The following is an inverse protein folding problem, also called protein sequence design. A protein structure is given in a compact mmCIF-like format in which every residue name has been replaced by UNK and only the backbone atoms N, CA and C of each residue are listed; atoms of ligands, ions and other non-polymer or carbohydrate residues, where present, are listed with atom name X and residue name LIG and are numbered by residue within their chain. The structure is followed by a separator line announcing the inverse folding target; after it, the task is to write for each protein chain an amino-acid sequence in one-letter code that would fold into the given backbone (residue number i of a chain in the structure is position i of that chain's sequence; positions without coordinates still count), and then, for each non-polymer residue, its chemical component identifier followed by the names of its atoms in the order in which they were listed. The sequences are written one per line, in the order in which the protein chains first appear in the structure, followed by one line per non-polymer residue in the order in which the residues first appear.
data_IF_714254682728
#
_entry.id   IF_714254682728
#
_cell.length_a   1.000
_cell.length_b   1.000
_cell.length_c   1.000
_cell.angle_alpha   90.00
_cell.angle_beta   90.00
_cell.angle_gamma   90.00
#
_symmetry.space_group_name_H-M   'P 1'
#
loop_
_entity.id
_entity.type
_entity.pdbx_description
1 polymer ?
#
# COMPACT_ATOMS: atom_id res chain seq x y z
N UNK A 1 -7.35 25.85 20.69
CA UNK A 1 -8.41 26.34 20.12
C UNK A 1 -9.77 26.22 19.38
N UNK A 2 -10.75 26.22 18.74
CA UNK A 2 -11.70 25.25 18.85
C UNK A 2 -12.68 25.95 16.74
N UNK A 3 -12.59 24.91 16.19
CA UNK A 3 -12.96 25.18 14.87
C UNK A 3 -13.12 23.45 14.26
N UNK A 4 -13.97 23.46 13.49
CA UNK A 4 -14.87 23.21 12.91
C UNK A 4 -15.30 22.47 12.05
N UNK A 5 -16.95 21.89 12.39
CA UNK A 5 -17.77 21.27 11.22
C UNK A 5 -17.94 21.99 10.36
N UNK A 6 -17.53 20.93 8.84
CA UNK A 6 -18.64 20.78 7.82
C UNK A 6 -17.84 20.54 6.69
N UNK A 7 -18.68 20.00 5.67
CA UNK A 7 -17.82 19.60 3.87
C UNK A 7 -16.87 17.93 4.29
N UNK A 8 -16.58 17.27 3.14
CA UNK A 8 -17.64 16.28 2.73
C UNK A 8 -16.76 15.95 1.06
N UNK A 9 -16.52 14.49 1.03
CA UNK A 9 -16.58 14.42 -0.53
C UNK A 9 -15.68 14.56 -1.01
N UNK A 10 -14.81 13.47 -2.10
CA UNK A 10 -14.61 14.12 -3.35
C UNK A 10 -13.20 14.26 -3.03
N UNK A 11 -11.46 13.80 -4.09
CA UNK A 11 -12.15 12.85 -5.33
C UNK A 11 -11.13 11.61 -5.41
N UNK A 12 -11.78 10.57 -6.30
CA UNK A 12 -10.97 9.40 -6.83
C UNK A 12 -9.52 9.81 -7.53
N UNK A 13 -8.75 8.96 -7.75
CA UNK A 13 -7.64 9.16 -8.34
C UNK A 13 -7.25 8.24 -9.89
N UNK A 14 -6.02 8.38 -10.76
CA UNK A 14 -6.25 8.01 -11.92
C UNK A 14 -4.85 7.55 -12.21
N UNK A 15 -4.50 6.37 -12.77
CA UNK A 15 -3.67 6.34 -13.92
C UNK A 15 -4.09 4.81 -14.98
N UNK A 16 -3.81 4.53 -16.32
CA UNK A 16 -3.86 5.09 -17.20
C UNK A 16 -4.38 4.09 -18.23
N UNK A 17 -4.68 4.53 -19.25
CA UNK A 17 -4.74 6.41 -20.01
C UNK A 17 -6.09 6.16 -21.19
N UNK A 18 -6.56 6.21 -22.13
CA UNK A 18 -5.39 7.14 -23.25
C UNK A 18 -6.26 7.77 -24.44
N UNK A 19 -5.76 8.87 -24.93
CA UNK A 19 -6.40 9.92 -26.38
C UNK A 19 -7.68 10.04 -25.85
N UNK A 20 -7.38 11.65 -26.16
CA UNK A 20 -8.60 13.14 -26.59
C UNK A 20 -9.73 12.05 -26.00
N UNK A 21 -9.88 13.22 -24.83
CA UNK A 21 -9.87 15.18 -25.05
C UNK A 21 -9.83 15.53 -23.81
N UNK A 22 -8.99 14.82 -23.18
CA UNK A 22 -8.69 15.35 -21.62
C UNK A 22 -7.34 16.20 -21.44
N UNK A 23 -6.57 16.58 -22.57
CA UNK A 23 -5.74 17.18 -22.74
C UNK A 23 -5.75 18.64 -22.84
N UNK A 24 -6.95 19.22 -22.41
CA UNK A 24 -6.97 20.84 -22.58
C UNK A 24 -7.44 21.42 -20.97
N UNK A 25 -8.18 20.50 -19.91
CA UNK A 25 -7.99 20.97 -18.82
C UNK A 25 -7.15 19.83 -18.07
N UNK A 26 -6.64 19.31 -18.58
CA UNK A 26 -5.37 18.89 -17.98
C UNK A 26 -4.06 19.86 -17.98
N UNK A 27 -4.27 20.98 -19.23
CA UNK A 27 -3.29 21.90 -19.62
C UNK A 27 -3.70 23.21 -18.55
N UNK A 28 -4.70 23.56 -18.24
CA UNK A 28 -5.55 24.73 -17.25
C UNK A 28 -5.20 23.90 -15.88
N UNK A 29 -5.16 23.14 -15.37
CA UNK A 29 -4.41 22.83 -14.37
C UNK A 29 -2.94 22.29 -14.00
N UNK A 30 -2.07 22.65 -15.16
CA UNK A 30 -1.00 22.87 -15.23
C UNK A 30 -0.26 24.10 -15.54
N UNK A 31 -0.68 25.53 -15.25
CA UNK A 31 0.40 26.74 -15.57
C UNK A 31 -0.46 27.37 -14.84
N UNK A 32 0.24 27.42 -13.50
CA UNK A 32 0.97 28.56 -13.25
C UNK A 32 1.71 27.97 -11.70
N UNK A 33 2.86 28.41 -11.61
CA UNK A 33 4.21 28.15 -10.77
C UNK A 33 4.04 27.46 -9.93
N UNK A 34 4.81 26.24 -9.76
CA UNK A 34 5.06 25.35 -8.69
C UNK A 34 6.05 26.13 -7.61
N UNK A 35 5.94 26.81 -6.77
CA UNK A 35 6.42 27.57 -5.92
C UNK A 35 5.63 26.99 -4.66
N UNK A 36 5.13 26.27 -4.30
CA UNK A 36 4.48 24.97 -3.66
C UNK A 36 5.09 23.24 -3.32
N UNK A 37 5.27 23.20 -2.49
CA UNK A 37 5.80 21.76 -1.24
C UNK A 37 4.72 21.23 -1.58
N UNK A 38 4.89 19.77 -2.41
CA UNK A 38 3.76 18.71 -1.66
C UNK A 38 3.96 18.56 -0.39
N UNK A 39 3.60 18.66 0.32
CA UNK A 39 3.80 18.98 1.87
C UNK A 39 2.35 19.12 2.25
N UNK A 40 1.56 18.41 2.79
CA UNK A 40 0.35 18.61 3.40
C UNK A 40 1.04 18.33 4.92
N UNK A 41 0.52 19.53 5.49
CA UNK A 41 0.70 19.73 6.90
C UNK A 41 0.21 18.53 8.22
N UNK A 42 -1.55 18.05 7.42
CA UNK A 42 -1.93 17.01 7.60
C UNK A 42 -1.26 16.14 7.07
N UNK A 43 -0.75 14.57 7.66
CA UNK A 43 0.07 13.69 6.69
C UNK A 43 -1.30 12.42 5.81
N UNK A 44 -0.31 11.77 5.60
CA UNK A 44 -0.75 10.68 4.28
C UNK A 44 -2.43 10.56 4.32
N UNK A 45 -3.11 10.21 3.23
CA UNK A 45 -4.13 10.33 2.35
C UNK A 45 -4.36 8.89 2.40
N UNK A 46 -5.40 8.24 2.82
CA UNK A 46 -5.72 6.67 3.08
C UNK A 46 -5.29 5.62 1.76
N UNK A 47 -4.76 5.01 1.62
CA UNK A 47 -4.61 3.93 0.89
C UNK A 47 -5.80 3.39 0.35
N UNK A 48 -5.65 3.58 -0.97
CA UNK A 48 -6.79 3.34 -1.98
C UNK A 48 -5.91 2.41 -3.37
N UNK A 49 -6.36 1.10 -3.53
CA UNK A 49 -5.94 0.65 -5.04
C UNK A 49 -7.36 -0.11 -5.75
N UNK A 50 -7.07 0.22 -7.00
CA UNK A 50 -7.91 0.22 -8.19
C UNK A 50 -7.61 -0.83 -9.02
N UNK A 51 -8.08 -1.75 -9.32
CA UNK A 51 -8.26 -3.19 -10.14
C UNK A 51 -7.89 -2.73 -11.42
N UNK A 52 -6.90 -3.47 -11.96
CA UNK A 52 -6.45 -3.41 -13.42
C UNK A 52 -7.51 -2.96 -14.72
N UNK A 53 -8.62 -3.37 -14.65
CA UNK A 53 -9.59 -2.79 -15.82
C UNK A 53 -9.86 -1.57 -14.93
N UNK A 54 -9.83 -0.93 -13.72
CA UNK A 54 -10.18 0.49 -13.75
C UNK A 54 -11.66 0.42 -12.81
N UNK A 55 -12.56 -0.77 -12.95
CA UNK A 55 -14.13 -0.50 -12.59
C UNK A 55 -14.16 -0.72 -10.68
N UNK A 56 -13.37 -1.25 -9.81
CA UNK A 56 -13.43 -1.42 -8.71
C UNK A 56 -12.06 -0.99 -8.18
N UNK A 57 -12.66 -0.03 -6.87
CA UNK A 57 -11.51 0.49 -6.02
C UNK A 57 -11.87 0.13 -4.72
N UNK A 58 -10.73 -0.51 -3.89
CA UNK A 58 -10.58 -0.69 -2.27
C UNK A 58 -9.99 0.36 -1.79
N UNK A 59 -10.83 0.67 -0.56
CA UNK A 59 -9.91 2.10 0.16
C UNK A 59 -10.24 1.17 1.88
N UNK A 60 -9.25 1.95 2.60
CA UNK A 60 -9.46 1.97 4.39
C UNK A 60 -10.40 3.55 4.49
N UNK A 61 -11.24 3.49 5.41
CA UNK A 61 -12.18 4.74 6.36
C UNK A 61 -11.63 4.51 7.70
N UNK A 62 -11.25 5.57 8.30
CA UNK A 62 -11.67 5.55 10.01
C UNK A 62 -12.63 6.64 10.59
N UNK A 63 -13.14 5.65 11.65
CA UNK A 63 -14.00 6.10 12.35
C UNK A 63 -13.88 6.04 13.66
N UNK A 64 -14.16 6.91 14.57
CA UNK A 64 -14.39 6.87 15.99
C UNK A 64 -15.72 5.77 16.63
N UNK A 65 -15.51 4.42 16.64
CA UNK A 65 -16.06 3.67 17.26
C UNK A 65 -15.84 3.39 19.11
N UNK A 66 -17.21 2.50 19.57
CA UNK A 66 -16.63 2.53 20.91
C UNK A 66 -15.64 1.08 20.62
N UNK A 67 -14.99 0.64 21.72
CA UNK A 67 -14.84 -0.75 21.81
C UNK A 67 -15.49 -1.73 22.56
N UNK A 68 -15.44 -3.06 22.50
CA UNK A 68 -16.32 -4.26 22.81
C UNK A 68 -16.83 -4.18 23.94
N UNK A 69 -16.04 -4.00 25.18
CA UNK A 69 -15.91 -3.34 26.50
C UNK A 69 -15.63 -2.57 27.26
N UNK A 70 -16.37 -2.26 28.51
CA UNK A 70 -16.21 -0.91 28.89
C UNK A 70 -16.76 0.46 28.45
N UNK A 71 -18.19 0.25 28.85
CA UNK A 71 -19.42 1.52 28.43
C UNK A 71 -18.96 2.91 28.41
N UNK A 72 -18.27 3.03 29.58
CA UNK A 72 -17.90 4.09 29.47
C UNK A 72 -16.13 4.38 29.01
N UNK A 73 -15.80 3.39 28.22
CA UNK A 73 -14.34 3.43 27.82
C UNK A 73 -14.42 5.18 26.65
N UNK A 74 -13.23 5.65 26.46
CA UNK A 74 -13.88 6.52 25.33
C UNK A 74 -13.76 6.04 23.98
N UNK A 75 -13.96 6.51 23.04
CA UNK A 75 -13.83 6.27 21.88
C UNK A 75 -12.47 5.67 20.84
N UNK A 76 -12.25 4.63 20.07
CA UNK A 76 -11.04 4.34 19.66
C UNK A 76 -11.32 4.40 18.14
N UNK A 77 -10.24 4.50 17.27
CA UNK A 77 -9.91 5.03 15.81
C UNK A 77 -9.48 3.20 14.97
N UNK A 78 -10.89 3.35 14.87
CA UNK A 78 -11.38 2.12 14.00
C UNK A 78 -11.09 2.15 12.62
N UNK A 79 -10.66 1.42 11.79
CA UNK A 79 -10.44 1.47 10.24
C UNK A 79 -10.83 0.18 9.66
N UNK A 80 -11.81 0.55 8.61
CA UNK A 80 -12.67 -0.45 8.07
C UNK A 80 -12.55 -0.24 6.17
N UNK A 81 -12.47 -1.59 5.69
CA UNK A 81 -11.92 -1.26 4.26
C UNK A 81 -13.66 -0.77 3.41
N UNK A 82 -13.63 -0.20 2.48
CA UNK A 82 -14.84 -0.21 1.38
C UNK A 82 -14.24 -0.74 0.25
N UNK A 83 -15.54 -1.25 -0.63
CA UNK A 83 -14.98 -1.49 -2.02
C UNK A 83 -16.16 -0.25 -2.72
N UNK A 84 -15.95 0.19 -3.97
CA UNK A 84 -16.55 1.18 -4.71
C UNK A 84 -16.55 0.65 -6.23
N UNK A 85 -17.68 0.63 -6.98
CA UNK A 85 -17.65 0.36 -8.48
C UNK A 85 -17.66 1.47 -9.21
N UNK A 86 -17.24 1.56 -10.45
CA UNK A 86 -17.19 2.91 -11.29
C UNK A 86 -18.20 2.75 -12.52
N UNK A 87 -19.14 2.90 -12.21
CA UNK A 87 -20.39 2.82 -13.51
C UNK A 87 -20.44 4.45 -13.95
N UNK A 88 -20.58 4.52 -15.46
CA UNK A 88 -20.88 5.65 -16.42
C UNK A 88 -19.54 6.44 -16.16
N UNK A 89 -18.52 6.31 -15.36
CA UNK A 89 -17.36 7.28 -14.66
C UNK A 89 -17.32 7.37 -13.59
N UNK A 90 -18.22 7.76 -12.83
CA UNK A 90 -18.79 8.35 -11.48
C UNK A 90 -18.59 6.90 -10.37
N UNK A 91 -17.89 6.64 -8.94
CA UNK A 91 -18.06 6.36 -8.33
C UNK A 91 -18.78 6.14 -7.89
N UNK A 92 -19.23 4.51 -7.21
CA UNK A 92 -20.67 4.18 -6.68
C UNK A 92 -20.47 3.17 -5.99
N UNK A 93 -22.03 2.55 -5.63
CA UNK A 93 -22.37 1.36 -4.69
C UNK A 93 -21.20 1.15 -3.77
N UNK A 94 -21.20 2.04 -3.27
CA UNK A 94 -19.67 2.09 -1.96
C UNK A 94 -20.39 1.08 -0.81
N UNK A 95 -19.56 -0.01 -0.61
CA UNK A 95 -19.70 -1.36 0.30
C UNK A 95 -18.88 -1.88 1.26
N UNK A 96 -19.13 -1.96 2.60
CA UNK A 96 -18.13 -2.56 3.59
C UNK A 96 -17.92 -3.61 3.16
N UNK A 97 -16.57 -3.97 3.06
CA UNK A 97 -16.04 -5.16 3.07
C UNK A 97 -15.88 -6.15 4.58
N UNK A 98 -16.20 -7.60 4.82
CA UNK A 98 -15.71 -8.38 5.96
C UNK A 98 -14.52 -8.58 6.31
N UNK A 99 -13.75 -7.96 5.97
CA UNK A 99 -12.15 -8.39 6.17
C UNK A 99 -11.50 -8.74 7.34
N UNK A 100 -12.27 -8.35 8.65
CA UNK A 100 -11.87 -8.57 9.84
C UNK A 100 -13.32 -8.31 11.06
N UNK A 101 -13.34 -8.94 11.94
CA UNK A 101 -14.09 -8.92 12.78
C UNK A 101 -14.37 -7.00 13.17
N UNK A 102 -15.66 -7.12 13.81
CA UNK A 102 -15.79 -5.51 14.28
C UNK A 102 -14.98 -5.14 15.56
N UNK A 103 -14.57 -3.76 15.78
CA UNK A 103 -14.29 -2.95 16.84
C UNK A 103 -12.18 -3.39 16.49
N UNK A 104 -11.93 -4.31 15.64
CA UNK A 104 -10.43 -4.28 14.70
C UNK A 104 -10.52 -3.45 13.66
N UNK A 105 -9.39 -2.78 13.39
CA UNK A 105 -9.44 -2.33 12.07
C UNK A 105 -8.27 -2.89 11.27
N UNK A 106 -8.63 -2.61 9.58
CA UNK A 106 -8.47 -3.15 8.49
C UNK A 106 -8.19 -1.92 7.71
N UNK A 107 -6.79 -1.59 7.62
CA UNK A 107 -6.41 -0.43 6.27
C UNK A 107 -5.64 -0.74 5.27
N UNK A 108 -5.35 0.06 4.69
CA UNK A 108 -3.95 -0.22 4.06
C UNK A 108 -4.33 -1.74 2.51
N UNK A 109 -5.82 -1.41 1.54
CA UNK A 109 -6.00 -2.21 0.95
C UNK A 109 -5.19 -2.23 -0.06
N UNK A 110 -4.73 -3.23 -0.59
CA UNK A 110 -3.93 -3.62 -2.17
C UNK A 110 -4.82 -4.73 -2.66
N UNK A 111 -5.17 -4.55 -4.11
CA UNK A 111 -5.73 -5.77 -4.87
C UNK A 111 -4.41 -6.25 -5.90
N UNK A 112 -4.53 -7.22 -5.92
CA UNK A 112 -4.00 -8.07 -6.92
C UNK A 112 -3.88 -7.90 -8.11
N UNK A 113 -2.97 -7.59 -9.23
CA UNK A 113 -3.31 -7.30 -10.58
C UNK A 113 -4.47 -8.05 -11.20
N UNK A 114 -4.58 -9.34 -11.20
CA UNK A 114 -5.19 -10.36 -11.42
C UNK A 114 -6.74 -10.24 -10.74
N UNK A 115 -7.09 -8.87 -9.90
CA UNK A 115 -8.23 -8.55 -9.41
C UNK A 115 -8.89 -10.18 -8.01
N UNK A 116 -7.92 -10.90 -8.01
CA UNK A 116 -8.61 -12.24 -7.43
C UNK A 116 -7.94 -12.39 -6.02
N UNK A 117 -6.98 -10.99 -5.17
CA UNK A 117 -6.38 -10.92 -3.93
C UNK A 117 -7.18 -9.97 -3.09
N UNK A 118 -7.02 -9.47 -2.20
CA UNK A 118 -6.98 -7.99 -1.03
C UNK A 118 -5.95 -8.36 -0.22
N UNK A 119 -4.67 -7.52 -0.31
CA UNK A 119 -3.81 -7.35 0.90
C UNK A 119 -4.14 -6.36 1.45
N UNK A 120 -4.56 -6.63 3.11
CA UNK A 120 -4.31 -5.44 3.64
C UNK A 120 -3.46 -5.69 5.12
N UNK A 121 -3.39 -4.51 5.82
CA UNK A 121 -2.94 -4.34 7.32
C UNK A 121 -3.96 -4.76 8.17
N UNK A 122 -3.98 -5.47 9.22
CA UNK A 122 -4.89 -5.77 10.53
C UNK A 122 -4.70 -6.10 11.79
N UNK A 123 -4.98 -5.56 12.60
CA UNK A 123 -4.83 -5.79 14.17
C UNK A 123 -5.63 -6.74 14.70
N UNK A 124 -6.36 -7.87 13.95
CA UNK A 124 -7.08 -8.40 14.17
C UNK A 124 -6.99 -9.83 15.42
N UNK A 125 -7.72 -10.59 15.98
CA UNK A 125 -7.16 -10.99 17.00
C UNK A 125 -6.61 -12.57 16.12
N UNK A 126 -5.29 -12.99 16.77
CA UNK A 126 -4.58 -13.49 16.12
C UNK A 126 -3.64 -13.26 15.16
N UNK A 127 -3.47 -11.86 14.97
CA UNK A 127 -1.93 -11.25 14.61
C UNK A 127 -0.72 -11.59 15.54
N UNK A 128 0.32 -11.70 14.93
CA UNK A 128 1.57 -12.01 15.52
C UNK A 128 2.03 -10.22 16.35
N UNK A 129 1.94 -9.58 15.85
CA UNK A 129 2.29 -8.06 16.14
C UNK A 129 1.24 -7.10 16.25
N UNK A 130 1.24 -5.26 16.24
CA UNK A 130 0.53 -4.50 16.51
C UNK A 130 -0.57 -4.41 15.62
N UNK A 131 -0.01 -4.73 13.92
CA UNK A 131 -0.84 -4.70 13.05
C UNK A 131 0.14 -5.63 12.26
N UNK A 132 -0.86 -6.89 11.41
CA UNK A 132 -0.09 -7.71 11.00
C UNK A 132 -0.41 -7.47 8.92
N UNK A 133 -0.02 -8.24 8.15
CA UNK A 133 -0.34 -8.02 6.65
C UNK A 133 -1.14 -9.42 6.48
N UNK A 134 -1.99 -9.58 5.82
CA UNK A 134 -3.59 -10.80 5.95
C UNK A 134 -4.00 -10.33 4.30
N UNK A 135 -3.78 -11.58 3.88
CA UNK A 135 -4.80 -11.52 2.42
C UNK A 135 -6.18 -12.38 2.98
N UNK A 136 -7.07 -11.82 1.61
CA UNK A 136 -8.72 -12.35 1.37
C UNK A 136 -8.49 -12.51 -0.16
N UNK A 137 -9.16 -13.86 -0.74
CA UNK A 137 -9.61 -13.98 -1.83
C UNK A 137 -10.90 -13.36 -2.29
N UNK A 138 -10.97 -12.37 -2.86
CA UNK A 138 -11.93 -11.64 -4.17
C UNK A 138 -12.80 -13.28 -4.64
N UNK A 139 -14.01 -13.19 -4.32
CA UNK A 139 -14.84 -14.08 -5.24
C UNK A 139 -15.47 -13.25 -6.39
N UNK A 140 -15.90 -14.37 -7.00
CA UNK A 140 -16.81 -13.66 -8.51
C UNK A 140 -17.64 -12.85 -8.40
N UNK A 141 -18.54 -12.43 -7.02
CA UNK A 141 -19.38 -11.86 -6.57
C UNK A 141 -18.68 -10.39 -5.97
N UNK A 142 -18.06 -10.21 -5.83
CA UNK A 142 -17.21 -9.36 -5.56
C UNK A 142 -16.85 -9.21 -3.59
N UNK A 143 -17.54 -10.58 -3.32
CA UNK A 143 -17.03 -10.91 -1.69
C UNK A 143 -15.77 -11.35 -1.54
N UNK A 144 -15.35 -11.16 -0.24
CA UNK A 144 -14.14 -12.32 0.42
C UNK A 144 -14.23 -13.34 1.29
N UNK A 145 -13.15 -13.87 0.99
CA UNK A 145 -13.29 -15.32 1.22
C UNK A 145 -11.96 -15.11 3.05
N UNK A 146 -12.36 -15.73 3.85
CA UNK A 146 -11.80 -15.70 4.83
C UNK A 146 -10.08 -15.38 4.85
N UNK A 147 -9.68 -14.42 5.55
CA UNK A 147 -8.73 -13.22 5.43
C UNK A 147 -7.49 -14.44 6.10
N UNK A 148 -6.89 -14.95 6.01
CA UNK A 148 -5.55 -15.35 6.02
C UNK A 148 -4.33 -14.61 6.13
N UNK A 149 -3.50 -14.79 7.93
CA UNK A 149 -2.57 -13.89 7.66
C UNK A 149 -0.99 -14.46 6.93
N UNK A 150 -0.74 -13.34 6.76
CA UNK A 150 0.97 -14.09 6.32
C UNK A 150 2.19 -14.78 6.99
N UNK A 151 1.42 -14.75 8.13
CA UNK A 151 2.94 -15.63 9.13
C UNK A 151 4.53 -14.72 9.04
N UNK A 152 4.94 -15.59 9.67
CA UNK A 152 6.16 -14.95 10.37
C UNK A 152 7.65 -14.36 9.37
N UNK A 153 7.10 -15.05 8.25
CA UNK A 153 7.68 -14.59 7.06
C UNK A 153 8.12 -13.12 6.72
N UNK A 154 6.56 -12.47 6.82
CA UNK A 154 6.40 -11.14 6.44
C UNK A 154 5.83 -10.41 7.55
N UNK A 155 5.30 -11.33 8.79
CA UNK A 155 4.85 -10.21 10.24
C UNK A 155 5.69 -10.89 11.26
N UNK A 156 6.03 -9.99 12.50
CA UNK A 156 6.65 -9.78 13.43
C UNK A 156 5.96 -9.00 14.23
N UNK A 157 6.47 -8.74 15.71
CA UNK A 157 5.76 -8.24 16.99
C UNK A 157 5.17 -6.68 16.66
N UNK A 158 5.51 -5.78 15.86
CA UNK A 158 5.73 -4.52 15.97
C UNK A 158 4.73 -4.02 14.97
N UNK A 159 5.13 -3.05 14.03
CA UNK A 159 3.45 -2.95 12.91
C UNK A 159 4.01 -3.03 11.28
N UNK A 160 3.52 -4.11 10.67
CA UNK A 160 3.13 -4.44 9.41
C UNK A 160 2.21 -3.77 8.59
N UNK A 161 2.65 -2.62 7.37
CA UNK A 161 2.11 -1.81 7.05
C UNK A 161 2.36 -1.83 5.14
N UNK A 162 0.92 -0.92 4.86
CA UNK A 162 1.19 -0.69 3.59
C UNK A 162 1.57 -2.21 2.86
N UNK A 163 1.11 -2.72 2.30
CA UNK A 163 1.29 -3.69 1.25
C UNK A 163 1.17 -3.46 -0.29
N UNK A 164 2.19 -3.73 -0.67
CA UNK A 164 1.84 -3.25 -2.39
C UNK A 164 2.01 -4.60 -3.13
N UNK A 165 1.58 -4.65 -4.21
CA UNK A 165 2.08 -6.31 -4.98
C UNK A 165 2.39 -6.29 -6.90
N UNK A 166 3.26 -6.26 -7.00
CA UNK A 166 3.67 -6.21 -8.55
C UNK A 166 3.74 -7.40 -9.44
N UNK A 167 3.18 -7.84 -10.48
CA UNK A 167 3.19 -9.61 -11.19
C UNK A 167 2.12 -9.79 -10.80
N UNK A 168 1.28 -9.46 -8.96
CA UNK A 168 0.62 -10.33 -8.16
C UNK A 168 1.47 -11.41 -7.50
N UNK A 169 2.94 -11.55 -8.01
CA UNK A 169 3.62 -12.56 -7.12
C UNK A 169 4.50 -11.80 -6.15
N UNK A 170 5.22 -10.37 -6.66
CA UNK A 170 5.97 -9.55 -6.09
C UNK A 170 4.90 -8.67 -4.42
N UNK A 171 5.59 -9.12 -3.42
CA UNK A 171 4.36 -8.41 -1.98
C UNK A 171 5.79 -6.97 -1.50
N UNK A 172 5.59 -6.00 -1.89
CA UNK A 172 6.26 -5.08 -0.95
C UNK A 172 5.42 -4.50 0.53
N UNK A 173 6.22 -4.43 1.61
CA UNK A 173 5.15 -3.85 2.95
C UNK A 173 6.17 -3.05 3.55
N UNK A 174 5.86 -2.26 4.28
CA UNK A 174 6.62 -1.70 5.67
C UNK A 174 6.65 -2.58 6.48
N UNK A 175 7.73 -2.35 7.51
CA UNK A 175 7.86 -3.08 8.77
C UNK A 175 8.29 -2.51 9.66
N UNK A 176 8.26 -2.15 10.98
CA UNK A 176 9.05 -1.63 12.46
C UNK A 176 9.71 -2.68 12.81
N UNK A 177 9.45 -4.15 12.74
CA UNK A 177 10.07 -5.05 13.32
C UNK A 177 10.88 -6.12 12.99
N UNK A 178 11.74 -5.43 12.18
CA UNK A 178 13.05 -6.13 11.47
C UNK A 178 14.23 -5.15 11.65
N UNK A 179 15.81 -6.02 10.88
CA UNK A 179 17.01 -4.83 10.95
C UNK A 179 16.56 -3.92 9.86
N UNK A 180 16.62 -2.71 10.00
CA UNK A 180 16.65 -1.69 8.93
C UNK A 180 17.84 -0.34 9.30
N UNK A 181 17.05 0.85 8.90
CA UNK A 181 17.66 1.64 9.12
C UNK A 181 16.87 3.25 9.85
N UNK A 182 15.62 2.62 9.87
CA UNK A 182 14.65 4.18 10.25
C UNK A 182 13.38 3.22 11.21
N UNK A 183 12.54 3.92 11.41
CA UNK A 183 10.69 3.71 11.44
C UNK A 183 10.05 2.37 10.91
N UNK A 184 9.64 2.61 10.27
CA UNK A 184 9.17 2.05 8.79
C UNK A 184 10.39 1.76 8.14
N UNK A 185 10.76 0.95 8.05
CA UNK A 185 11.45 0.20 6.75
C UNK A 185 10.78 -0.74 5.78
N UNK A 186 11.22 -0.44 4.13
CA UNK A 186 10.51 -1.07 3.58
C UNK A 186 11.32 -2.75 2.99
N UNK A 187 10.46 -3.57 2.64
CA UNK A 187 10.91 -5.01 2.73
C UNK A 187 10.20 -5.49 1.42
N UNK A 188 10.30 -6.35 1.04
CA UNK A 188 10.01 -7.71 -0.21
C UNK A 188 10.21 -8.90 -0.14
N UNK A 189 9.21 -9.60 -0.45
CA UNK A 189 8.88 -11.07 -0.62
C UNK A 189 8.80 -11.47 -1.83
N UNK A 190 8.52 -12.95 -2.00
CA UNK A 190 7.92 -13.70 -3.14
C UNK A 190 6.64 -14.49 -2.61
N UNK A 191 5.66 -14.43 -3.19
CA UNK A 191 4.26 -15.19 -3.03
C UNK A 191 4.03 -16.14 -4.48
N UNK A 192 4.93 -17.27 -4.06
CA UNK A 192 5.21 -18.37 -4.87
C UNK A 192 4.69 -19.68 -4.30
N UNK A 193 3.24 -20.01 -5.28
CA UNK A 193 2.54 -21.03 -5.18
C UNK A 193 2.13 -21.59 -3.15
N UNK A 194 1.44 -19.97 -3.52
CA UNK A 194 1.26 -19.64 -1.77
C UNK A 194 2.04 -19.81 -0.80
N UNK A 195 3.44 -20.42 -0.81
CA UNK A 195 4.30 -20.24 -0.29
C UNK A 195 5.39 -18.69 -0.53
N UNK A 196 5.38 -17.80 1.13
CA UNK A 196 6.23 -16.78 1.17
C UNK A 196 7.86 -17.19 1.20
N UNK A 197 8.52 -16.45 0.35
CA UNK A 197 9.88 -16.45 0.71
C UNK A 197 10.20 -15.82 2.40
N UNK A 198 11.42 -15.79 2.99
CA UNK A 198 12.23 -14.82 3.57
C UNK A 198 12.05 -13.29 2.62
N UNK A 199 11.60 -12.30 3.75
CA UNK A 199 11.39 -11.18 3.31
C UNK A 199 13.28 -10.85 3.28
N UNK A 200 13.41 -9.58 2.49
CA UNK A 200 14.37 -9.08 2.07
C UNK A 200 14.53 -7.08 2.30
N UNK A 201 14.89 -6.69 2.90
CA UNK A 201 15.07 -4.99 3.26
C UNK A 201 15.84 -4.91 1.84
N UNK A 202 15.11 -3.75 1.58
CA UNK A 202 15.22 -2.90 0.37
C UNK A 202 16.36 -1.83 0.25
N UNK A 203 17.63 -1.81 1.16
CA UNK A 203 18.26 -1.73 1.14
C UNK A 203 19.00 0.10 1.43
N UNK A 204 19.56 0.69 1.59
CA UNK A 204 20.01 2.06 1.96
C UNK A 204 19.72 3.30 1.51
N UNK A 205 19.68 2.76 0.06
CA UNK A 205 19.13 3.52 -1.27
C UNK A 205 17.39 3.51 -1.42
N UNK A 206 16.90 2.93 -0.85
CA UNK A 206 15.44 2.81 -0.50
C UNK A 206 15.28 3.17 0.84
N UNK A 207 15.76 2.53 2.03
CA UNK A 207 15.03 2.98 3.07
C UNK A 207 16.08 4.23 3.49
N UNK A 208 15.97 4.67 5.25
CA UNK A 208 16.86 5.31 5.33
C UNK A 208 16.70 5.89 6.84
N UNK A 209 16.93 6.75 7.27
CA UNK A 209 16.48 6.83 8.99
C UNK A 209 15.38 7.33 9.38
N UNK A 210 14.28 7.48 8.37
CA UNK A 210 12.54 8.13 8.62
C UNK A 210 11.59 6.58 7.93
N UNK A 211 10.63 7.40 7.91
CA UNK A 211 9.78 6.08 7.90
C UNK A 211 9.70 6.06 6.19
N UNK A 212 9.55 4.85 5.84
CA UNK A 212 9.35 4.66 4.41
C UNK A 212 8.12 3.68 4.47
N UNK A 213 6.51 4.76 3.66
CA UNK A 213 5.45 3.79 3.72
C UNK A 213 5.08 2.76 2.67
N UNK A 214 5.90 3.66 1.49
CA UNK A 214 5.42 2.56 0.83
C UNK A 214 5.97 2.54 -0.67
N UNK A 215 6.36 1.76 -1.65
CA UNK A 215 6.93 1.62 -2.80
C UNK A 215 5.72 1.17 -4.50
N UNK A 216 6.01 1.59 -5.04
CA UNK A 216 5.77 1.00 -6.44
C UNK A 216 6.46 1.17 -7.80
N UNK A 217 6.07 0.09 -8.22
CA UNK A 217 7.39 0.14 -9.69
C UNK A 217 6.85 0.34 -11.26
N UNK A 218 7.54 0.71 -11.91
CA UNK A 218 7.38 0.80 -13.18
C UNK A 218 8.68 0.37 -13.75
N UNK A 219 8.77 -1.18 -14.23
CA UNK A 219 10.32 -1.59 -14.51
C UNK A 219 10.57 -1.48 -15.77
N UNK A 220 9.42 -1.02 -16.77
CA UNK A 220 9.06 -0.46 -18.45
C UNK A 220 10.13 0.87 -18.38
N UNK A 221 10.17 1.96 -17.09
CA UNK A 221 10.23 2.65 -17.09
C UNK A 221 11.86 2.73 -16.55
N UNK A 222 12.50 1.49 -16.13
CA UNK A 222 13.07 1.91 -15.03
C UNK A 222 12.83 2.70 -13.97
N UNK A 223 11.72 3.02 -13.05
CA UNK A 223 11.29 3.65 -12.32
C UNK A 223 10.41 3.40 -10.92
N UNK A 224 11.03 3.57 -9.33
CA UNK A 224 9.88 3.25 -8.44
C UNK A 224 9.93 4.48 -7.87
N UNK A 225 8.44 4.40 -7.26
CA UNK A 225 8.15 5.28 -6.48
C UNK A 225 7.89 5.30 -5.31
N UNK A 226 8.50 6.01 -4.02
CA UNK A 226 8.65 5.68 -2.78
C UNK A 226 8.40 6.50 -1.89
N UNK A 227 7.32 6.20 -0.96
CA UNK A 227 6.33 7.70 -0.10
C UNK A 227 7.21 7.67 0.93
N UNK A 228 7.62 8.59 1.64
CA UNK A 228 8.61 8.47 2.90
C UNK A 228 8.38 10.07 3.58
N UNK A 229 8.77 9.72 4.94
CA UNK A 229 8.75 10.58 5.61
C UNK A 229 10.18 11.91 6.01
N UNK A 230 11.36 11.27 5.49
CA UNK A 230 12.31 12.28 5.10
C UNK A 230 12.31 13.51 4.11
N UNK A 231 11.35 14.12 4.10
CA UNK A 231 10.88 15.50 3.91
C UNK A 231 11.78 16.30 4.71
N UNK A 232 11.68 17.70 4.15
CA UNK A 232 12.02 18.67 5.23
C UNK A 232 11.12 19.35 6.13
N UNK A 233 11.60 18.75 7.80
CA UNK A 233 10.64 18.95 8.71
C UNK A 233 9.69 17.84 8.95
N UNK A 234 10.56 16.60 8.12
CA UNK A 234 10.23 14.90 8.81
C UNK A 234 8.39 15.15 7.74
N UNK A 235 8.40 15.29 6.55
CA UNK A 235 7.22 15.82 5.92
C UNK A 235 6.95 14.24 5.43
N UNK A 236 5.74 14.19 4.87
CA UNK A 236 5.36 13.15 3.63
C UNK A 236 5.61 13.42 2.60
N UNK A 237 6.22 13.17 1.89
CA UNK A 237 6.75 13.55 0.41
C UNK A 237 6.86 11.88 -0.72
N UNK A 238 6.98 12.24 -1.96
CA UNK A 238 7.05 11.43 -2.98
C UNK A 238 8.42 11.44 -3.43
N UNK A 239 9.38 10.09 -3.21
CA UNK A 239 10.89 10.27 -4.23
C UNK A 239 11.02 9.10 -4.92
N UNK A 240 11.81 9.77 -6.26
CA UNK A 240 11.55 8.86 -7.31
C UNK A 240 13.29 8.14 -7.16
N UNK A 241 12.83 6.68 -7.36
CA UNK A 241 14.53 5.91 -7.19
C UNK A 241 14.32 5.02 -8.77
N UNK A 242 15.35 5.23 -9.13
CA UNK A 242 16.21 4.42 -10.74
C UNK A 242 16.47 3.66 -10.46
N UNK A 243 16.19 2.53 -11.35
CA UNK A 243 17.09 1.45 -11.35
C UNK A 243 17.18 0.83 -12.96
N UNK A 244 18.45 0.41 -12.76
CA UNK A 244 19.29 -0.72 -14.09
C UNK A 244 20.03 -0.12 -14.90
N UNK A 245 21.12 -0.26 -15.20
CA UNK A 245 21.99 0.20 -16.50
C UNK A 245 21.95 1.63 -16.70
N UNK A 246 22.88 2.40 -16.36
CA UNK A 246 23.05 3.84 -16.67
C UNK A 246 24.72 3.55 -16.54
N UNK A 247 25.27 3.93 -17.91
CA UNK A 247 26.65 4.03 -17.62
C UNK A 247 27.23 5.67 -17.40
N UNK A 248 26.00 6.66 -16.95
CA UNK A 248 25.76 7.75 -16.54
C UNK A 248 25.62 7.79 -14.96
N UNK A 249 26.56 8.50 -14.41
CA UNK A 249 26.15 8.97 -12.81
C UNK A 249 26.34 10.06 -12.56
N UNK A 250 24.77 10.35 -12.71
CA UNK A 250 24.35 11.83 -12.45
C UNK A 250 23.20 12.11 -11.20
N UNK A 251 23.66 12.92 -10.05
CA UNK A 251 23.63 12.91 -9.04
C UNK A 251 21.48 13.19 -8.76
N UNK A 252 20.60 12.70 -9.74
CA UNK A 252 19.21 12.41 -9.55
C UNK A 252 19.35 10.86 -9.30
N UNK A 253 19.51 9.96 -10.07
CA UNK A 253 19.49 8.57 -10.61
C UNK A 253 20.56 8.52 -9.40
N UNK A 254 20.17 7.80 -8.07
CA UNK A 254 20.63 7.00 -7.15
C UNK A 254 20.39 5.47 -7.20
N UNK A 255 21.49 5.09 -7.51
CA UNK A 255 21.45 3.63 -8.58
C UNK A 255 21.45 2.52 -7.93
N UNK A 256 19.94 2.17 -8.28
CA UNK A 256 19.13 1.01 -7.25
C UNK A 256 19.65 0.01 -8.45
N UNK A 257 20.71 0.00 -9.09
CA UNK A 257 22.17 -1.22 -9.49
C UNK A 257 22.79 -2.14 -8.18
N UNK A 258 23.30 -1.60 -7.76
CA UNK A 258 23.82 -2.03 -6.29
C UNK A 258 23.00 -2.18 -5.08
N UNK A 259 21.51 -2.14 -5.10
CA UNK A 259 20.42 -2.56 -4.39
C UNK A 259 20.26 -3.92 -4.49
N UNK A 260 21.59 -4.58 -3.87
CA UNK A 260 21.10 -6.26 -3.51
C UNK A 260 20.44 -6.67 -3.60
N UNK A 261 19.07 -5.73 -2.25
CA UNK A 261 17.74 -6.47 -1.74
C UNK A 261 16.81 -6.45 -3.39
N UNK A 262 16.30 -5.58 -3.77
CA UNK A 262 15.68 -5.51 -4.32
C UNK A 262 16.30 -6.23 -6.00
N UNK A 263 17.11 -6.63 -6.04
CA UNK A 263 18.19 -7.12 -7.27
C UNK A 263 17.48 -8.96 -6.85
N UNK A 264 17.93 -9.28 -5.94
CA UNK A 264 17.93 -10.40 -5.19
C UNK A 264 16.41 -11.06 -5.65
N UNK A 265 14.90 -10.16 -5.22
CA UNK A 265 13.45 -10.27 -5.43
C UNK A 265 12.75 -10.11 -6.69
N UNK A 266 13.48 -9.60 -7.49
CA UNK A 266 13.35 -9.58 -9.22
C UNK A 266 13.93 -10.39 -9.79
N UNK A 267 14.47 -11.28 -9.79
CA UNK A 267 15.52 -12.31 -10.22
C UNK A 267 15.03 -13.95 -10.11
N UNK A 268 14.10 -13.90 -8.80
CA UNK A 268 13.51 -15.59 -9.19
C UNK A 268 12.23 -15.25 -9.56
N UNK A 269 12.39 -16.31 -10.79
CA UNK A 269 11.23 -16.79 -12.09
C UNK A 269 10.18 -17.62 -11.38
N UNK A 270 8.73 -17.50 -11.48
CA UNK A 270 7.96 -18.59 -10.91
C UNK A 270 6.43 -18.14 -11.80
N UNK A 271 5.76 -19.16 -11.59
CA UNK A 271 4.30 -18.94 -12.12
C UNK A 271 3.97 -19.16 -11.06
N UNK A 272 1.96 -19.30 -11.13
CA UNK A 272 0.65 -19.28 -10.24
C UNK A 272 0.65 -20.53 -9.80
N UNK A 273 0.06 -20.62 -8.83
CA UNK A 273 -0.77 -21.63 -8.41
C UNK A 273 -1.97 -20.83 -7.07
N UNK A 274 -3.00 -21.89 -6.48
CA UNK A 274 -4.43 -21.70 -6.17
C UNK A 274 -4.14 -21.53 -4.65
N UNK A 275 -4.67 -20.95 -4.11
CA UNK A 275 -4.21 -19.81 -2.49
C UNK A 275 -4.92 -21.12 -1.08
N UNK A 276 -4.02 -21.98 -1.39
CA UNK A 276 -3.59 -22.56 -0.15
C UNK A 276 -2.20 -22.87 0.50
N UNK A 277 -2.00 -21.62 1.53
CA UNK A 277 -0.59 -21.40 2.25
C UNK A 277 -0.76 -22.72 2.73
N UNK A 278 0.74 -23.36 3.02
CA UNK A 278 1.44 -24.48 3.30
C UNK A 278 1.65 -24.35 4.38
N UNK A 279 1.21 -23.93 5.82
CA UNK A 279 1.71 -23.87 7.12
C UNK A 279 3.16 -25.05 7.61
N UNK A 280 4.10 -24.70 7.10
CA UNK A 280 5.50 -25.33 7.72
C UNK A 280 5.84 -24.89 8.80
N UNK A 281 5.62 -26.51 9.94
CA UNK A 281 6.20 -26.69 11.34
C UNK A 281 7.48 -26.46 11.44
#
# INVERSE_FOLDING_TARGET
MTRSILYSLLVTGMIFASQTTFGQMAKEMLTDNMEGGVSSVDGYVPSMSITKDGKTAYFSKASYQKPLYGVFSKKELVHEIYRAEKVNGEWTNITKMDVCPNHYSAKHPTVSEDGKRLFFASNMKGSYGKYDIYVADIKADGSLGVSKNLGPKVNTKEDELYPSIYNGTLLFFASEGREGYGGLDLYATQVVQNTLTPSVNLGGHINSKSDEYAIQLSPEKKLGLVVSNRGFNNTISQYTVAYGRSNKQDGYNDVAESDAGLQTVMNTSSEYATTSYEDQQ
#
